data_IF_781163332899
#
_entry.id   IF_781163332899
#
_cell.length_a   1.000
_cell.length_b   1.000
_cell.length_c   1.000
_cell.angle_alpha   90.00
_cell.angle_beta   90.00
_cell.angle_gamma   90.00
#
_symmetry.space_group_name_H-M   'P 1'
#
loop_
_entity.id
_entity.type
_entity.pdbx_description
1 polymer ?
#
# COMPACT_ATOMS: atom_id res chain seq x y z
N UNK A 1 -49.97 22.33 22.00
CA UNK A 1 -49.80 23.14 20.89
C UNK A 1 -47.86 22.52 20.74
N UNK A 2 -47.93 21.35 19.78
CA UNK A 2 -46.56 20.54 20.37
C UNK A 2 -45.61 21.13 19.03
N UNK A 3 -44.37 21.81 19.42
CA UNK A 3 -43.14 22.41 19.03
C UNK A 3 -42.03 20.87 18.49
N UNK A 4 -42.53 20.54 17.26
CA UNK A 4 -41.73 19.12 16.44
C UNK A 4 -40.37 20.28 15.94
N UNK A 5 -39.26 19.58 16.99
CA UNK A 5 -37.78 20.28 16.50
C UNK A 5 -37.27 19.15 15.66
N UNK A 6 -37.53 19.11 14.24
CA UNK A 6 -36.62 18.76 13.50
C UNK A 6 -35.35 18.97 13.51
N UNK A 7 -34.38 17.98 14.23
CA UNK A 7 -33.24 17.76 13.61
C UNK A 7 -32.70 17.18 12.31
N UNK A 8 -32.41 18.26 11.39
CA UNK A 8 -31.64 17.96 10.33
C UNK A 8 -30.13 17.76 10.49
N UNK A 9 -29.97 15.66 10.77
CA UNK A 9 -28.49 15.68 10.52
C UNK A 9 -28.07 15.65 8.93
N UNK A 10 -27.51 16.50 8.98
CA UNK A 10 -26.81 16.48 7.67
C UNK A 10 -26.00 15.48 7.82
N UNK A 11 -26.19 14.52 6.52
CA UNK A 11 -25.24 13.53 5.85
C UNK A 11 -24.27 14.37 5.67
N UNK A 12 -22.86 14.37 6.48
CA UNK A 12 -21.72 14.96 5.95
C UNK A 12 -21.58 13.44 5.24
N UNK A 13 -21.56 13.71 3.60
CA UNK A 13 -20.89 12.30 3.24
C UNK A 13 -19.38 12.15 3.46
N UNK A 14 -19.71 10.99 4.22
CA UNK A 14 -18.00 10.50 4.65
C UNK A 14 -17.06 10.22 3.24
N UNK A 15 -16.58 11.56 3.04
CA UNK A 15 -15.56 11.06 2.40
C UNK A 15 -14.76 10.58 2.88
N UNK A 16 -14.40 9.29 1.49
CA UNK A 16 -13.76 8.07 2.09
C UNK A 16 -12.51 8.95 1.98
N UNK A 17 -11.51 8.45 3.23
CA UNK A 17 -10.13 9.20 3.03
C UNK A 17 -9.33 8.31 2.44
N UNK A 18 -9.10 8.92 1.09
CA UNK A 18 -8.79 8.26 0.24
C UNK A 18 -6.97 8.32 0.25
N UNK A 19 -6.21 7.70 0.35
CA UNK A 19 -4.62 7.97 0.44
C UNK A 19 -4.17 8.87 -0.23
N UNK A 20 -2.94 10.01 -0.59
CA UNK A 20 -2.77 10.80 -0.95
C UNK A 20 -1.46 10.90 -1.02
N UNK A 21 -0.58 11.72 -1.47
CA UNK A 21 0.85 11.44 -1.67
C UNK A 21 1.93 10.53 -1.53
N UNK A 22 2.95 11.16 -0.46
CA UNK A 22 4.45 9.37 -0.47
C UNK A 22 3.89 9.24 1.13
N UNK A 23 4.00 7.55 1.05
CA UNK A 23 3.74 6.90 2.36
C UNK A 23 5.51 6.13 1.92
N UNK A 24 5.90 6.13 3.06
CA UNK A 24 6.95 5.24 3.46
C UNK A 24 7.12 4.57 4.89
N UNK A 25 7.82 3.47 4.62
CA UNK A 25 8.55 2.40 5.67
C UNK A 25 9.37 1.35 5.48
N UNK A 26 9.28 0.83 6.24
CA UNK A 26 11.03 0.18 6.68
C UNK A 26 10.94 -0.98 7.84
N UNK A 27 11.24 -2.24 7.56
CA UNK A 27 11.23 -2.99 8.50
C UNK A 27 12.61 -4.51 8.50
N UNK A 28 12.69 -5.01 9.20
CA UNK A 28 13.28 -6.23 9.20
C UNK A 28 12.66 -7.69 8.60
N UNK A 29 12.90 -8.00 7.28
CA UNK A 29 12.44 -9.29 7.32
C UNK A 29 13.23 -10.21 7.27
N UNK A 30 13.51 -11.61 8.15
CA UNK A 30 14.44 -12.63 8.08
C UNK A 30 15.80 -12.27 8.51
N UNK A 31 16.13 -10.72 8.74
CA UNK A 31 17.66 -9.75 9.41
C UNK A 31 18.34 -9.19 8.22
N UNK A 32 16.82 -9.43 7.21
CA UNK A 32 17.61 -8.54 5.48
C UNK A 32 16.40 -7.04 6.34
N UNK A 33 17.22 -5.76 5.65
CA UNK A 33 16.27 -4.68 5.38
C UNK A 33 15.42 -4.90 4.35
N UNK A 34 14.54 -4.48 4.27
CA UNK A 34 12.93 -4.32 3.57
C UNK A 34 12.39 -2.93 4.12
N UNK A 35 12.12 -2.45 2.82
CA UNK A 35 11.49 -1.06 3.14
C UNK A 35 10.45 -1.11 1.47
N UNK A 36 9.86 0.02 1.92
CA UNK A 36 8.94 0.48 0.58
C UNK A 36 8.51 1.85 0.61
N UNK A 37 8.22 2.59 -0.48
CA UNK A 37 7.75 4.26 -0.64
C UNK A 37 6.63 3.76 -1.76
N UNK A 38 5.39 4.58 -1.31
CA UNK A 38 4.32 4.31 -2.17
C UNK A 38 3.83 5.66 -2.75
N UNK A 39 3.67 6.24 -3.45
CA UNK A 39 3.35 7.64 -4.02
C UNK A 39 2.12 7.39 -4.54
N UNK A 40 1.10 8.06 -3.86
CA UNK A 40 0.00 8.49 -4.42
C UNK A 40 -0.46 9.34 -6.24
N UNK A 41 -0.42 9.03 -6.74
CA UNK A 41 -0.06 10.40 -7.74
C UNK A 41 -1.10 10.60 -8.45
N UNK A 42 -2.02 9.92 -9.05
CA UNK A 42 -3.59 10.02 -8.64
C UNK A 42 -4.59 9.37 -8.53
N UNK A 43 -6.08 9.18 -8.76
CA UNK A 43 -6.71 8.00 -8.30
C UNK A 43 -6.48 6.90 -8.88
N UNK A 44 -6.00 6.83 -10.00
CA UNK A 44 -5.83 5.15 -11.15
C UNK A 44 -4.26 4.97 -10.97
N UNK A 45 -3.42 5.65 -10.62
CA UNK A 45 -1.82 5.44 -10.88
C UNK A 45 -1.02 5.69 -9.59
N UNK A 46 -0.27 5.15 -9.24
CA UNK A 46 0.83 5.16 -8.06
C UNK A 46 2.04 5.09 -8.59
N UNK A 47 3.33 5.50 -7.70
CA UNK A 47 4.42 4.56 -8.11
C UNK A 47 4.48 3.80 -6.55
N UNK A 48 5.44 2.89 -7.38
CA UNK A 48 6.27 1.82 -6.03
C UNK A 48 7.43 1.09 -6.23
N UNK A 49 8.15 1.92 -5.01
CA UNK A 49 10.02 1.46 -5.06
C UNK A 49 9.73 0.37 -3.26
N UNK A 50 10.37 -0.45 -3.81
CA UNK A 50 10.89 -1.85 -2.93
C UNK A 50 12.09 -1.54 -2.38
N UNK A 51 12.85 -0.90 -1.82
CA UNK A 51 14.44 -0.84 -1.40
C UNK A 51 14.42 -1.95 -0.44
N UNK A 52 15.69 -2.00 -0.60
CA UNK A 52 16.31 -3.64 0.43
C UNK A 52 16.95 -4.48 -0.11
N UNK A 53 16.23 -5.50 0.32
CA UNK A 53 16.36 -7.07 -0.62
C UNK A 53 15.52 -7.01 -1.85
N UNK A 54 14.30 -6.41 -2.21
CA UNK A 54 14.28 -6.42 -3.41
C UNK A 54 14.46 -5.57 -4.58
N UNK A 55 14.45 -4.34 -4.88
CA UNK A 55 15.27 -3.38 -5.39
C UNK A 55 14.48 -3.41 -6.39
N UNK A 56 13.04 -3.03 -6.20
CA UNK A 56 12.21 -3.18 -7.17
C UNK A 56 11.54 -1.27 -6.87
N UNK A 57 11.74 -0.92 -8.56
CA UNK A 57 11.22 0.48 -8.94
C UNK A 57 10.56 0.71 -9.83
N UNK A 58 9.00 0.85 -9.71
CA UNK A 58 8.27 1.23 -11.38
C UNK A 58 7.18 2.40 -10.67
N UNK A 59 7.41 3.05 -11.81
CA UNK A 59 6.27 4.05 -12.06
C UNK A 59 4.97 4.07 -12.36
N UNK A 60 3.74 4.57 -12.23
CA UNK A 60 2.57 5.07 -13.22
C UNK A 60 1.80 3.59 -12.71
N UNK A 61 2.04 2.92 -11.56
CA UNK A 61 1.56 1.20 -11.79
C UNK A 61 -0.04 1.75 -11.19
N UNK A 62 -0.95 1.25 -12.44
CA UNK A 62 -2.63 1.11 -12.45
C UNK A 62 -2.60 0.57 -11.41
N UNK A 63 -4.21 0.96 -9.92
CA UNK A 63 -4.77 0.84 -9.04
C UNK A 63 -5.88 1.13 -9.00
N UNK A 64 -6.58 -0.06 -7.76
CA UNK A 64 -7.88 0.72 -7.71
C UNK A 64 -8.05 0.74 -6.30
N UNK A 65 -8.66 1.61 -5.83
CA UNK A 65 -9.21 1.79 -4.20
C UNK A 65 -10.81 1.57 -3.79
N UNK A 66 -10.74 0.16 -3.14
CA UNK A 66 -12.08 -0.45 -3.09
C UNK A 66 -11.88 -0.98 -1.45
N UNK A 67 -12.69 -0.91 -0.61
CA UNK A 67 -13.02 -1.83 0.86
C UNK A 67 -11.57 -1.09 1.84
N UNK A 68 -11.42 0.17 1.75
CA UNK A 68 -10.45 0.53 2.13
C UNK A 68 -9.10 0.40 1.65
N UNK A 69 -9.01 -0.44 0.76
CA UNK A 69 -7.61 -0.93 0.23
C UNK A 69 -7.04 -0.66 -1.32
N UNK A 70 -5.90 -0.56 -1.30
CA UNK A 70 -5.24 -0.51 -2.60
C UNK A 70 -4.82 -1.77 -3.33
N UNK A 71 -5.57 -1.73 -4.18
CA UNK A 71 -5.41 -2.82 -5.21
C UNK A 71 -4.42 -2.67 -6.60
N UNK A 72 -3.62 -3.36 -6.79
CA UNK A 72 -2.54 -3.10 -7.88
C UNK A 72 -3.69 -4.04 -8.84
N UNK A 73 -3.67 -3.20 -10.12
CA UNK A 73 -5.33 -3.73 -10.73
C UNK A 73 -3.68 -4.36 -12.51
N UNK A 74 -2.62 -3.88 -12.01
CA UNK A 74 -2.16 -4.56 -13.52
C UNK A 74 -1.72 -5.90 -13.15
N UNK A 75 -2.02 -6.80 -14.78
CA UNK A 75 -1.90 -7.41 -15.10
C UNK A 75 -1.44 -8.34 -16.32
N UNK A 76 -0.50 -7.34 -16.74
CA UNK A 76 0.22 -7.86 -17.78
C UNK A 76 1.44 -8.65 -17.25
N UNK A 77 2.21 -9.31 -17.70
CA UNK A 77 3.41 -10.08 -17.80
C UNK A 77 4.61 -9.42 -17.83
N UNK A 78 4.05 -8.35 -18.58
CA UNK A 78 5.30 -7.24 -19.34
C UNK A 78 5.45 -5.61 -18.46
N UNK A 79 4.11 -5.79 -17.64
CA UNK A 79 3.84 -4.65 -16.40
C UNK A 79 5.47 -4.86 -15.70
N UNK A 80 5.77 -3.65 -15.00
CA UNK A 80 7.14 -3.34 -14.47
C UNK A 80 7.48 -4.43 -12.79
N UNK A 81 6.01 -4.32 -12.16
CA UNK A 81 5.84 -4.86 -11.25
C UNK A 81 5.79 -6.10 -10.89
N UNK A 82 4.86 -6.65 -12.17
CA UNK A 82 4.63 -7.91 -12.17
C UNK A 82 6.17 -9.17 -12.53
N UNK A 83 6.25 -8.12 -13.77
CA UNK A 83 7.73 -8.86 -14.04
C UNK A 83 8.80 -8.84 -13.18
N UNK A 84 9.67 -7.91 -12.59
CA UNK A 84 10.13 -7.68 -11.27
C UNK A 84 10.05 -8.28 -10.04
N UNK A 85 8.44 -8.77 -9.55
CA UNK A 85 8.39 -9.56 -8.34
C UNK A 85 8.00 -10.69 -8.75
N UNK A 86 7.89 -11.04 -10.03
CA UNK A 86 8.19 -12.67 -10.96
C UNK A 86 9.58 -12.72 -10.66
N UNK A 87 10.41 -12.16 -10.94
CA UNK A 87 11.81 -12.27 -10.74
C UNK A 87 12.42 -12.62 -10.14
N UNK A 88 11.80 -11.87 -9.14
CA UNK A 88 12.37 -12.64 -7.27
C UNK A 88 11.29 -12.77 -6.57
N UNK A 89 10.57 -13.87 -7.00
CA UNK A 89 9.15 -14.71 -6.54
C UNK A 89 8.67 -14.70 -5.57
N UNK A 90 8.48 -12.56 -5.62
CA UNK A 90 7.77 -12.33 -4.93
C UNK A 90 6.03 -11.72 -5.24
N UNK A 91 5.55 -11.33 -4.80
CA UNK A 91 3.93 -11.15 -5.02
C UNK A 91 3.52 -9.70 -3.74
N UNK A 92 2.80 -8.83 -4.06
CA UNK A 92 2.51 -7.52 -3.58
C UNK A 92 1.03 -8.59 -3.35
N UNK A 93 0.17 -8.63 -2.53
CA UNK A 93 -0.86 -9.19 -2.55
C UNK A 93 -2.21 -8.27 -2.08
N UNK A 94 -1.98 -7.45 -1.21
CA UNK A 94 -2.53 -6.34 -1.01
C UNK A 94 -1.90 -5.20 -0.20
N UNK A 95 -2.39 -4.23 -0.41
CA UNK A 95 -1.81 -3.07 0.84
C UNK A 95 -3.55 -2.06 1.12
N UNK A 96 -4.06 -2.47 2.36
CA UNK A 96 -4.39 -1.70 3.40
C UNK A 96 -4.69 -0.42 3.80
N UNK A 97 -5.04 0.78 3.94
CA UNK A 97 -5.37 2.13 4.11
C UNK A 97 -5.89 2.10 5.34
N UNK A 98 -5.24 2.47 6.62
CA UNK A 98 -5.66 3.03 7.50
C UNK A 98 -6.04 4.79 7.60
N UNK A 99 -6.70 5.09 7.36
CA UNK A 99 -7.27 6.30 7.75
C UNK A 99 -6.88 7.54 8.61
N UNK A 100 -7.19 6.41 10.09
CA UNK A 100 -6.77 7.05 11.32
C UNK A 100 -5.95 7.27 11.58
N UNK A 101 -4.66 6.17 11.21
CA UNK A 101 -3.27 6.69 11.10
C UNK A 101 -2.70 7.55 9.88
N UNK A 102 -3.25 7.93 8.69
CA UNK A 102 -2.83 7.73 7.38
C UNK A 102 -1.87 6.98 7.47
N UNK A 103 -1.87 5.50 7.53
CA UNK A 103 -0.88 4.89 7.58
C UNK A 103 -1.42 3.91 6.00
N UNK A 104 -0.33 3.06 5.42
CA UNK A 104 -0.88 1.83 4.52
C UNK A 104 -0.09 0.77 4.72
N UNK A 105 -0.43 -0.22 5.46
CA UNK A 105 0.31 -1.71 5.37
C UNK A 105 -0.04 -2.28 3.46
N UNK A 106 1.61 -2.42 3.68
CA UNK A 106 1.91 -3.22 2.00
C UNK A 106 2.35 -4.66 2.75
N UNK A 107 1.22 -5.40 2.19
CA UNK A 107 1.18 -6.75 2.02
C UNK A 107 2.08 -7.38 1.04
N UNK A 108 3.32 -8.09 1.53
CA UNK A 108 4.43 -8.63 0.39
C UNK A 108 4.15 -10.46 0.83
N UNK A 109 4.46 -11.65 -0.45
CA UNK A 109 4.97 -12.38 0.04
C UNK A 109 6.01 -12.93 -0.59
N UNK A 110 6.86 -12.98 -0.47
CA UNK A 110 8.04 -13.50 -1.09
C UNK A 110 8.42 -15.08 -0.70
N UNK A 111 9.44 -15.19 -2.31
CA UNK A 111 9.73 -16.96 -2.16
C UNK A 111 11.47 -16.59 -1.63
N UNK A 112 12.10 -16.95 -0.55
CA UNK A 112 13.73 -16.74 -0.78
C UNK A 112 14.36 -17.84 -1.55
N UNK A 113 15.23 -17.73 -2.44
CA UNK A 113 15.95 -18.32 -2.87
C UNK A 113 16.87 -19.37 -1.85
N UNK A 114 16.84 -20.78 -2.29
CA UNK A 114 17.47 -21.60 -1.11
C UNK A 114 16.36 -21.87 0.28
N UNK A 115 15.27 -21.22 0.43
CA UNK A 115 14.19 -22.17 1.39
C UNK A 115 14.00 -23.49 1.11
N UNK A 116 14.25 -24.29 1.93
CA UNK A 116 13.89 -25.87 1.90
C UNK A 116 11.89 -26.01 2.00
N UNK A 117 11.17 -24.56 1.96
CA UNK A 117 9.90 -24.54 2.36
C UNK A 117 8.95 -25.00 0.78
N UNK A 118 9.68 -25.71 -0.01
CA UNK A 118 8.98 -26.93 -1.35
C UNK A 118 7.77 -25.62 -1.94
N UNK A 119 8.14 -24.27 -1.94
CA UNK A 119 7.60 -23.25 -3.01
C UNK A 119 7.21 -22.49 -2.30
N UNK A 120 6.99 -22.60 -1.10
CA UNK A 120 6.12 -21.77 0.10
C UNK A 120 6.47 -19.79 -0.09
N UNK A 121 5.85 -19.12 -0.68
CA UNK A 121 6.39 -17.70 -0.60
C UNK A 121 5.75 -17.18 1.10
N UNK A 122 6.89 -16.64 1.95
CA UNK A 122 6.53 -16.08 3.22
C UNK A 122 5.93 -14.45 3.49
N UNK A 123 4.93 -14.60 3.57
CA UNK A 123 4.12 -13.17 3.84
C UNK A 123 4.85 -12.68 4.86
N UNK A 124 5.08 -10.92 4.75
CA UNK A 124 5.01 -10.21 5.45
C UNK A 124 4.44 -8.75 5.28
N UNK A 125 3.72 -7.62 6.12
CA UNK A 125 3.56 -6.58 6.07
C UNK A 125 4.41 -5.53 6.55
N UNK A 126 4.86 -4.81 5.89
CA UNK A 126 5.30 -3.45 6.17
C UNK A 126 4.39 -2.07 5.67
N UNK A 127 4.13 -1.82 7.29
CA UNK A 127 3.38 -0.67 7.65
C UNK A 127 4.32 0.57 6.94
N UNK A 128 3.66 1.85 6.13
CA UNK A 128 4.18 2.60 5.37
C UNK A 128 3.32 4.14 5.87
N UNK A 129 3.76 4.84 7.06
CA UNK A 129 3.61 6.55 7.75
C UNK A 129 3.56 7.04 6.17
N UNK A 130 2.48 8.20 5.88
CA UNK A 130 2.09 9.01 5.18
C UNK A 130 3.66 10.01 5.40
N UNK A 131 4.20 10.49 4.38
CA UNK A 131 4.93 11.74 4.45
C UNK A 131 4.40 12.85 5.22
N UNK A 132 3.45 13.19 4.46
CA UNK A 132 2.52 14.37 5.04
C UNK A 132 2.14 14.28 6.71
N UNK A 133 2.26 13.72 7.07
CA UNK A 133 2.15 13.41 8.61
C UNK A 133 3.22 14.12 9.22
N UNK A 134 4.41 14.18 8.79
CA UNK A 134 5.72 13.79 9.48
C UNK A 134 5.85 15.82 9.01
N UNK A 135 5.04 16.27 8.02
CA UNK A 135 5.16 18.05 7.88
C UNK A 135 4.81 18.90 8.72
N UNK A 136 3.62 18.21 9.83
CA UNK A 136 2.83 18.62 10.72
C UNK A 136 3.76 18.89 12.07
N UNK A 137 4.99 18.73 12.11
CA UNK A 137 5.45 18.24 13.19
C UNK A 137 6.45 19.53 13.32
N UNK A 138 6.49 20.07 12.68
CA UNK A 138 7.65 21.48 12.76
C UNK A 138 6.86 23.19 12.88
#
# INVERSE_FOLDING_TARGET
>A
MLRAITVTAALAAAQTPYPKGAYKGQDKFLGQKIGAELTVKNSTHLDIQLFGALGISCQDEPYTFADDEIKLTATSPDDCLIKKLKKDNAEVTSAPFDATKNAVTLNVAVQLPGASNGGQKIPFSLELDSEATKVKAM
#
